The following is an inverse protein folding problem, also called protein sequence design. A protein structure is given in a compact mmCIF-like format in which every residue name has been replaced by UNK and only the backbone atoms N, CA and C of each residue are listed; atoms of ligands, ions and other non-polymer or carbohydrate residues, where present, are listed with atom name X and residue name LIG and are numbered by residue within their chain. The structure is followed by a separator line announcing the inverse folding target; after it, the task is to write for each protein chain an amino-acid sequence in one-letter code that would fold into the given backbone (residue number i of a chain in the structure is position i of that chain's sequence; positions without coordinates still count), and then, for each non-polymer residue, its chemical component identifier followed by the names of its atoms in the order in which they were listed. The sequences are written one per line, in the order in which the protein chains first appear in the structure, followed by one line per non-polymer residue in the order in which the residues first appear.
data_IF_756552657194
#
_entry.id   IF_756552657194
#
_cell.length_a   1.000
_cell.length_b   1.000
_cell.length_c   1.000
_cell.angle_alpha   90.00
_cell.angle_beta   90.00
_cell.angle_gamma   90.00
#
_symmetry.space_group_name_H-M   'P 1'
#
loop_
_entity.id
_entity.type
_entity.pdbx_description
1 polymer ?
#
# COMPACT_ATOMS: atom_id res chain seq x y z
N UNK A 1 8.66 -8.88 -1.92
CA UNK A 1 9.13 -9.89 -3.03
C UNK A 1 9.90 -9.05 -4.31
N UNK A 2 10.72 -9.58 -5.69
CA UNK A 2 11.29 -9.19 -6.30
C UNK A 2 10.04 -9.30 -7.26
N UNK A 3 10.37 -7.68 -8.34
CA UNK A 3 9.25 -7.58 -9.25
C UNK A 3 9.20 -8.95 -10.33
N UNK A 4 10.31 -9.31 -10.49
CA UNK A 4 10.38 -10.89 -11.18
C UNK A 4 9.77 -11.93 -10.88
N UNK A 5 9.25 -11.83 -9.50
CA UNK A 5 8.71 -13.05 -8.72
C UNK A 5 7.40 -13.47 -9.62
N UNK A 6 7.26 -14.77 -10.11
CA UNK A 6 5.95 -15.16 -10.69
C UNK A 6 5.26 -15.36 -9.13
N UNK A 7 4.25 -15.25 -9.47
CA UNK A 7 2.97 -15.86 -8.41
C UNK A 7 2.21 -16.41 -9.48
N UNK A 8 1.30 -17.48 -8.31
CA UNK A 8 0.58 -18.57 -9.23
C UNK A 8 -0.72 -17.52 -8.74
N UNK A 9 -1.94 -17.99 -9.25
CA UNK A 9 -2.98 -17.01 -9.85
C UNK A 9 -3.76 -17.65 -8.13
N UNK A 10 -4.38 -16.26 -7.31
CA UNK A 10 -4.91 -16.51 -6.50
C UNK A 10 -5.93 -15.14 -6.87
N UNK A 11 -7.50 -16.13 -6.00
CA UNK A 11 -8.56 -15.02 -5.91
C UNK A 11 -8.33 -14.62 -4.15
N UNK A 12 -7.44 -13.67 -3.86
CA UNK A 12 -7.58 -13.25 -2.33
C UNK A 12 -7.40 -12.03 -3.03
N UNK A 13 -8.89 -10.46 -2.97
CA UNK A 13 -8.73 -9.74 -2.56
C UNK A 13 -8.83 -9.00 -1.44
N UNK A 14 -8.39 -7.91 -1.15
CA UNK A 14 -8.39 -7.25 0.12
C UNK A 14 -9.69 -6.43 0.25
N UNK A 15 -10.46 -6.28 -1.05
CA UNK A 15 -11.50 -5.77 -1.05
C UNK A 15 -12.68 -6.54 -0.16
N UNK A 16 -12.09 -7.86 -0.42
CA UNK A 16 -13.30 -8.98 0.05
C UNK A 16 -12.97 -9.46 1.48
N UNK A 17 -11.87 -9.05 1.99
CA UNK A 17 -11.26 -9.97 3.09
C UNK A 17 -11.92 -9.16 4.21
N UNK A 18 -12.34 -9.49 5.63
CA UNK A 18 -12.99 -9.15 6.37
C UNK A 18 -11.58 -8.55 7.48
N UNK A 19 -12.24 -7.41 8.11
CA UNK A 19 -10.96 -6.35 8.57
C UNK A 19 -10.14 -6.98 9.58
N UNK A 20 -10.23 -7.88 10.30
CA UNK A 20 -9.25 -8.73 11.12
C UNK A 20 -8.14 -9.67 10.06
N UNK A 21 -9.03 -10.19 9.08
CA UNK A 21 -7.71 -10.58 7.93
C UNK A 21 -6.82 -9.41 7.48
N UNK A 22 -7.61 -8.32 6.83
CA UNK A 22 -6.57 -7.21 6.64
C UNK A 22 -5.50 -6.76 7.71
N UNK A 23 -5.87 -6.89 8.79
CA UNK A 23 -5.05 -6.33 9.70
C UNK A 23 -4.09 -6.89 9.80
N UNK A 24 -4.23 -8.51 9.90
CA UNK A 24 -3.11 -9.60 10.05
C UNK A 24 -2.13 -9.52 8.44
N UNK A 25 -3.05 -9.34 7.47
CA UNK A 25 -2.33 -8.53 6.24
C UNK A 25 -1.05 -7.69 6.16
N UNK A 26 -1.53 -6.54 6.74
CA UNK A 26 -1.39 -5.52 7.05
C UNK A 26 -0.01 -5.51 7.77
N UNK A 27 0.24 -6.11 8.79
CA UNK A 27 0.95 -6.58 9.85
C UNK A 27 2.03 -7.56 9.22
N UNK A 28 1.89 -8.03 8.27
CA UNK A 28 2.80 -9.24 7.57
C UNK A 28 3.28 -8.35 6.32
N UNK A 29 3.08 -7.28 5.74
CA UNK A 29 3.53 -6.36 5.24
C UNK A 29 4.48 -5.35 6.36
N UNK A 30 4.34 -5.07 7.46
CA UNK A 30 4.63 -4.14 8.15
C UNK A 30 6.41 -4.96 8.53
N UNK A 31 6.21 -6.16 8.82
CA UNK A 31 7.46 -7.34 9.06
C UNK A 31 8.45 -7.65 7.89
N UNK A 32 7.49 -7.20 6.35
CA UNK A 32 8.67 -7.59 5.20
C UNK A 32 9.46 -6.00 4.80
N UNK A 33 8.75 -5.04 5.04
CA UNK A 33 9.13 -3.71 4.97
C UNK A 33 10.28 -3.78 6.22
N UNK A 34 10.34 -3.86 7.58
CA UNK A 34 10.90 -3.44 8.45
C UNK A 34 12.78 -4.61 7.78
N UNK A 35 12.15 -6.04 7.38
CA UNK A 35 13.31 -6.27 7.00
C UNK A 35 14.53 -6.20 6.12
N UNK A 36 13.50 -5.42 5.08
CA UNK A 36 14.51 -4.53 3.54
C UNK A 36 14.38 -3.50 3.46
N UNK A 37 13.75 -2.69 3.86
CA UNK A 37 13.61 -0.85 4.05
C UNK A 37 13.86 -0.21 4.90
N UNK A 38 15.02 0.39 4.91
CA UNK A 38 15.38 1.78 6.44
C UNK A 38 14.72 1.94 6.30
N UNK A 39 14.49 3.20 7.42
CA UNK A 39 13.36 4.39 7.85
C UNK A 39 14.10 5.57 7.10
N UNK A 40 13.28 6.67 7.01
CA UNK A 40 13.56 7.76 6.38
C UNK A 40 13.60 7.75 4.51
N UNK A 41 13.64 9.40 3.98
CA UNK A 41 13.05 8.96 2.48
C UNK A 41 11.48 9.45 2.47
N UNK A 42 10.87 9.27 1.07
CA UNK A 42 9.77 9.87 0.89
C UNK A 42 9.21 8.47 0.62
N UNK A 43 7.78 8.27 0.72
CA UNK A 43 6.78 7.27 0.71
C UNK A 43 5.69 7.97 0.31
N UNK A 44 5.57 7.37 -1.56
CA UNK A 44 3.97 8.05 -2.31
C UNK A 44 3.21 6.31 -2.03
N UNK A 45 2.53 7.03 -1.34
CA UNK A 45 1.11 5.72 -1.40
C UNK A 45 0.19 5.69 -2.65
N UNK A 46 0.27 4.92 -3.75
CA UNK A 46 -0.57 5.38 -5.18
C UNK A 46 -2.12 4.12 -4.91
N UNK A 47 -1.76 3.18 -3.71
CA UNK A 47 -2.61 2.06 -3.67
C UNK A 47 -4.19 2.64 -2.48
N UNK A 48 -5.18 2.62 -3.25
CA UNK A 48 -6.65 2.49 -2.71
C UNK A 48 -6.80 2.57 -0.95
N UNK A 49 -7.70 2.62 -0.67
CA UNK A 49 -8.15 2.61 0.84
C UNK A 49 -7.62 1.31 1.50
N UNK A 50 -8.53 -0.10 1.02
CA UNK A 50 -8.39 -0.80 1.51
C UNK A 50 -6.86 -1.30 1.44
N UNK A 51 -5.77 -1.12 0.61
CA UNK A 51 -4.73 -1.80 0.78
C UNK A 51 -3.49 -1.10 1.61
N UNK A 52 -3.74 0.51 1.90
CA UNK A 52 -3.28 1.36 3.00
C UNK A 52 -3.85 1.25 4.37
N UNK A 53 -5.15 0.52 4.35
CA UNK A 53 -5.40 0.53 5.72
C UNK A 53 -4.81 -0.54 6.64
N UNK A 54 -4.66 -0.04 8.07
CA UNK A 54 -3.86 -0.12 9.07
C UNK A 54 -1.92 -0.12 8.65
N UNK A 55 -1.69 0.36 7.64
CA UNK A 55 -0.27 0.75 6.94
C UNK A 55 0.06 2.37 7.16
N UNK A 56 -1.12 3.22 7.24
CA UNK A 56 -1.19 4.54 6.85
C UNK A 56 0.05 5.07 8.74
N UNK A 57 -0.21 4.85 9.65
CA UNK A 57 0.48 5.38 10.94
C UNK A 57 1.69 4.16 10.69
N UNK A 58 1.90 3.21 10.61
CA UNK A 58 3.49 2.74 10.25
C UNK A 58 4.47 3.20 9.52
N UNK A 59 3.96 4.03 8.25
CA UNK A 59 4.30 4.52 7.34
C UNK A 59 5.02 5.76 7.55
N UNK A 60 4.15 7.17 7.81
CA UNK A 60 4.28 7.92 8.49
C UNK A 60 5.04 8.31 9.74
N UNK A 61 5.25 7.07 10.24
CA UNK A 61 6.40 7.27 11.59
C UNK A 61 7.63 6.60 10.90
N UNK A 62 7.66 6.24 9.92
CA UNK A 62 9.19 5.62 9.16
C UNK A 62 9.30 6.54 8.20
N UNK A 63 8.68 7.47 7.29
CA UNK A 63 9.09 8.08 5.97
C UNK A 63 8.07 9.59 6.29
N UNK A 64 8.64 10.27 5.29
CA UNK A 64 7.76 11.51 4.89
C UNK A 64 6.72 11.02 3.96
N UNK A 65 5.57 10.23 3.93
CA UNK A 65 4.74 10.03 3.57
C UNK A 65 3.06 10.60 2.77
N UNK A 66 2.92 10.71 1.61
CA UNK A 66 2.25 11.42 1.02
C UNK A 66 0.88 10.57 0.32
N UNK A 67 0.08 10.98 0.11
CA UNK A 67 -1.20 10.15 -0.71
C UNK A 67 -1.90 11.22 -1.65
N UNK A 68 -0.71 11.39 -2.84
CA UNK A 68 -1.50 12.18 -3.50
C UNK A 68 -3.08 12.23 -4.32
N UNK A 69 -3.13 10.80 -4.23
CA UNK A 69 -4.68 10.40 -5.19
C UNK A 69 -5.43 10.35 -4.08
N UNK A 70 -5.61 10.75 -2.95
CA UNK A 70 -7.04 10.98 -1.76
C UNK A 70 -8.22 11.53 -1.69
N UNK A 71 -9.06 11.15 -1.90
CA UNK A 71 -10.63 11.50 -2.46
C UNK A 71 -10.69 11.43 -4.15
N UNK A 72 -9.28 11.44 -4.38
CA UNK A 72 -9.44 11.38 -6.07
C UNK A 72 -10.87 10.41 -6.53
N UNK A 73 -11.90 10.56 -7.36
CA UNK A 73 -12.20 9.42 -8.60
C UNK A 73 -11.57 8.47 -9.24
N UNK A 74 -11.68 7.22 -9.77
CA UNK A 74 -11.06 6.90 -10.42
C UNK A 74 -10.66 7.42 -12.00
N UNK A 75 -11.13 7.87 -12.07
CA UNK A 75 -10.95 9.27 -13.56
C UNK A 75 -9.61 10.23 -13.49
N UNK A 76 -9.87 11.01 -11.96
CA UNK A 76 -8.70 12.19 -11.68
C UNK A 76 -7.66 11.25 -11.01
N UNK A 77 -7.88 10.06 -10.78
CA UNK A 77 -6.70 9.12 -10.14
C UNK A 77 -5.87 8.45 -11.65
N UNK A 78 -6.26 8.32 -12.87
CA UNK A 78 -6.15 8.13 -13.61
C UNK A 78 -5.23 9.14 -14.46
N UNK A 79 -5.97 10.31 -14.67
CA UNK A 79 -5.25 11.80 -14.94
C UNK A 79 -4.19 11.86 -14.35
N UNK A 80 -4.34 11.86 -13.04
CA UNK A 80 -3.11 12.53 -12.07
C UNK A 80 -1.78 11.23 -12.67
N UNK A 81 -2.02 10.12 -12.70
CA UNK A 81 -0.94 9.20 -13.10
C UNK A 81 -0.40 9.26 -14.75
N UNK A 82 -1.35 10.03 -15.22
CA UNK A 82 -0.63 10.40 -16.72
C UNK A 82 0.05 12.31 -16.40
N UNK A 83 -0.56 12.66 -15.40
CA UNK A 83 0.29 14.41 -15.72
C UNK A 83 1.47 14.70 -15.13
N UNK A 84 2.08 13.31 -13.99
CA UNK A 84 3.07 13.36 -12.91
C UNK A 84 4.12 12.48 -13.49
#
# INVERSE_FOLDING_TARGET
MAPEQRVEPYDQTLNGMKVGDRRVWAHRVQQQMDAEISSGGRCVVLAGNRYREFLMDYLSERFRTEVPMDGLRIGEQQRWLLDN
#
